data_IF_927565280111
#
_entry.id   IF_927565280111
#
_cell.length_a   1.000
_cell.length_b   1.000
_cell.length_c   1.000
_cell.angle_alpha   90.00
_cell.angle_beta   90.00
_cell.angle_gamma   90.00
#
_symmetry.space_group_name_H-M   'P 1'
#
loop_
_entity.id
_entity.type
_entity.pdbx_description
1 polymer ?
#
# COMPACT_ATOMS: atom_id res chain seq x y z
N UNK A 1 -4.65 8.33 22.05
CA UNK A 1 -4.89 9.62 21.19
C UNK A 1 -4.17 9.43 19.51
N UNK A 2 -4.80 9.31 18.47
CA UNK A 2 -3.90 8.48 17.50
C UNK A 2 -3.20 9.20 16.72
N UNK A 3 -1.47 9.23 16.51
CA UNK A 3 -0.43 9.88 16.58
C UNK A 3 -0.17 10.51 14.98
N UNK A 4 -1.20 9.91 14.12
CA UNK A 4 -1.01 10.19 12.47
C UNK A 4 -1.13 11.67 12.54
N UNK A 5 -2.24 12.37 13.60
CA UNK A 5 -2.51 13.56 13.11
C UNK A 5 -1.21 14.98 13.57
N UNK A 6 -0.55 14.68 13.99
CA UNK A 6 0.81 16.06 14.68
C UNK A 6 2.03 15.92 14.41
N UNK A 7 2.43 15.04 14.04
CA UNK A 7 4.03 15.35 13.30
C UNK A 7 3.94 15.49 11.88
N UNK A 8 3.99 17.02 11.39
CA UNK A 8 4.24 17.01 10.53
C UNK A 8 5.99 17.24 10.11
N UNK A 9 6.62 16.56 9.52
CA UNK A 9 7.96 16.31 9.16
C UNK A 9 8.15 17.50 8.23
N UNK A 10 8.94 18.42 8.33
CA UNK A 10 9.35 19.63 7.77
C UNK A 10 9.67 18.94 5.61
N UNK A 11 8.77 19.03 5.02
CA UNK A 11 8.42 19.13 3.75
C UNK A 11 8.65 16.92 3.77
N UNK A 12 7.92 16.64 3.42
CA UNK A 12 7.83 14.81 2.91
C UNK A 12 8.85 15.42 1.49
N UNK A 13 10.19 14.40 1.13
CA UNK A 13 11.11 14.32 0.44
C UNK A 13 10.00 13.77 -0.82
N UNK A 14 9.56 14.33 -1.71
CA UNK A 14 9.08 13.51 -2.99
C UNK A 14 10.52 13.30 -3.73
N UNK A 15 11.04 12.36 -2.70
CA UNK A 15 12.37 10.99 -3.51
C UNK A 15 11.26 10.56 -5.21
N UNK A 16 12.02 10.60 -6.20
CA UNK A 16 11.54 9.65 -6.69
C UNK A 16 12.53 8.72 -6.88
N UNK A 17 12.03 7.62 -6.42
CA UNK A 17 12.64 6.06 -5.52
C UNK A 17 13.08 5.62 -7.18
N UNK A 18 14.26 5.47 -7.27
CA UNK A 18 14.58 4.85 -8.58
C UNK A 18 14.43 3.34 -8.14
N UNK A 19 14.22 2.67 -9.16
CA UNK A 19 13.89 1.05 -9.17
C UNK A 19 15.44 0.91 -9.10
N UNK A 20 15.05 -0.38 -8.40
CA UNK A 20 16.73 -1.15 -8.20
C UNK A 20 16.57 -2.16 -9.51
N UNK A 21 17.27 -2.02 -10.51
CA UNK A 21 17.74 -2.86 -11.55
C UNK A 21 18.77 -3.64 -11.29
N UNK A 22 19.07 -4.80 -10.71
CA UNK A 22 20.23 -6.01 -10.38
C UNK A 22 20.84 -6.31 -11.47
N UNK A 23 20.89 -5.59 -12.39
CA UNK A 23 21.96 -6.09 -13.30
C UNK A 23 22.15 -4.77 -14.30
N UNK A 24 22.26 -3.54 -14.78
CA UNK A 24 22.78 -2.65 -15.37
C UNK A 24 23.39 -1.42 -15.08
N UNK A 25 24.79 -1.36 -14.90
CA UNK A 25 25.53 0.16 -14.90
C UNK A 25 25.57 0.48 -16.23
N UNK A 26 25.04 1.64 -16.61
CA UNK A 26 25.33 2.75 -18.12
C UNK A 26 24.03 3.56 -17.68
N UNK A 27 24.51 5.12 -17.80
CA UNK A 27 23.27 6.34 -17.83
C UNK A 27 22.20 6.11 -18.95
N UNK A 28 21.19 4.96 -18.57
CA UNK A 28 20.36 5.41 -19.46
C UNK A 28 19.21 6.63 -18.38
N UNK A 29 17.97 7.03 -19.05
CA UNK A 29 16.79 7.43 -18.58
C UNK A 29 16.22 6.41 -17.17
N UNK A 30 16.44 6.80 -16.30
CA UNK A 30 16.15 5.66 -15.29
C UNK A 30 14.69 5.03 -15.92
N UNK A 31 14.48 4.07 -16.15
CA UNK A 31 13.20 3.08 -16.25
C UNK A 31 12.25 3.66 -14.74
N UNK A 32 10.79 4.35 -15.30
CA UNK A 32 9.98 4.22 -13.96
C UNK A 32 8.75 3.50 -14.30
N UNK A 33 7.86 3.70 -13.38
CA UNK A 33 6.43 3.39 -13.52
C UNK A 33 5.90 4.35 -13.15
N UNK A 34 4.94 4.80 -14.47
CA UNK A 34 4.07 5.89 -14.73
C UNK A 34 2.92 5.91 -13.71
N UNK A 35 3.14 7.11 -12.82
CA UNK A 35 1.97 7.41 -12.08
C UNK A 35 2.25 7.05 -10.97
N UNK A 36 3.65 6.14 -10.59
CA UNK A 36 3.73 5.59 -9.08
C UNK A 36 4.64 6.56 -8.60
N UNK A 37 4.31 7.30 -6.82
CA UNK A 37 4.80 7.96 -6.49
C UNK A 37 5.28 7.05 -5.03
N UNK A 38 6.52 7.35 -4.73
CA UNK A 38 6.69 6.61 -3.21
C UNK A 38 7.40 8.03 -2.13
N UNK A 39 6.47 8.18 -0.79
CA UNK A 39 6.97 9.26 -0.23
C UNK A 39 7.56 8.78 1.14
N UNK A 40 9.44 9.02 1.04
CA UNK A 40 10.04 8.54 2.49
C UNK A 40 9.83 9.17 3.69
N UNK A 41 9.62 8.19 4.81
CA UNK A 41 9.58 9.46 6.26
C UNK A 41 7.56 10.23 5.84
N UNK A 42 6.77 9.81 5.13
CA UNK A 42 5.29 9.77 5.58
C UNK A 42 4.94 9.72 7.08
N UNK A 43 5.23 8.51 7.56
CA UNK A 43 5.30 8.73 9.05
C UNK A 43 6.58 8.39 9.71
N UNK A 44 7.01 9.30 10.90
CA UNK A 44 7.80 9.11 11.70
C UNK A 44 8.35 7.55 12.30
N UNK A 45 9.28 7.31 12.41
CA UNK A 45 9.25 5.84 13.31
C UNK A 45 8.76 6.07 14.93
N UNK A 46 8.33 6.81 15.18
CA UNK A 46 7.53 7.25 16.66
C UNK A 46 5.81 6.83 16.21
N UNK A 47 5.75 7.42 15.23
CA UNK A 47 4.01 7.03 14.71
C UNK A 47 3.84 6.01 13.91
N UNK A 48 5.04 5.16 13.30
CA UNK A 48 4.90 3.72 13.27
C UNK A 48 4.46 2.67 13.84
N UNK A 49 5.15 3.31 15.34
CA UNK A 49 5.03 2.48 16.23
C UNK A 49 3.60 2.30 17.09
N UNK A 50 3.52 3.37 17.19
CA UNK A 50 1.79 3.57 17.82
C UNK A 50 0.95 3.09 16.81
N UNK A 51 1.21 3.69 15.75
CA UNK A 51 0.17 3.15 14.52
C UNK A 51 0.27 1.26 14.49
N UNK A 52 1.32 0.75 14.35
CA UNK A 52 1.11 -0.96 14.95
C UNK A 52 0.89 -1.58 16.10
N UNK A 53 1.10 -0.87 16.91
CA UNK A 53 0.17 -1.21 18.47
C UNK A 53 -1.65 -0.72 18.37
N UNK A 54 -1.91 -0.23 18.05
CA UNK A 54 -3.36 0.29 17.33
C UNK A 54 -4.11 -0.70 16.24
N UNK A 55 -3.38 -1.13 15.63
CA UNK A 55 -3.30 -2.51 14.66
C UNK A 55 -3.69 -3.74 15.55
N UNK A 56 -2.37 -3.85 16.05
CA UNK A 56 -2.04 -5.30 16.54
C UNK A 56 -2.98 -5.38 17.92
N UNK A 57 -4.00 -4.73 17.90
CA UNK A 57 -4.77 -4.25 19.41
C UNK A 57 -6.03 -4.60 18.91
N UNK A 58 -6.57 -4.63 17.88
CA UNK A 58 -8.05 -5.20 16.76
C UNK A 58 -7.57 -7.01 16.11
N UNK A 59 -8.76 -7.22 16.25
CA UNK A 59 -8.75 -8.64 15.44
C UNK A 59 -8.05 -8.85 14.30
N UNK A 60 -7.39 -9.77 14.19
CA UNK A 60 -6.64 -10.31 12.71
C UNK A 60 -7.57 -11.71 12.13
N UNK A 61 -8.10 -11.14 10.75
CA UNK A 61 -8.36 -12.46 10.26
C UNK A 61 -7.41 -13.36 9.79
N UNK A 62 -7.44 -14.82 9.51
CA UNK A 62 -6.05 -15.53 9.21
C UNK A 62 -7.04 -16.78 8.44
N UNK A 63 -8.21 -15.85 7.29
CA UNK A 63 -8.54 -16.88 6.34
C UNK A 63 -7.81 -16.63 4.77
N UNK A 64 -6.92 -15.69 4.86
CA UNK A 64 -5.58 -16.13 3.95
C UNK A 64 -4.36 -16.99 4.45
N UNK A 65 -3.49 -17.07 3.84
CA UNK A 65 -2.20 -17.27 4.23
C UNK A 65 -1.74 -16.16 5.13
N UNK A 66 -1.70 -14.68 4.81
CA UNK A 66 -1.68 -13.44 5.24
C UNK A 66 -2.30 -12.98 6.14
N UNK A 67 -2.39 -12.56 7.28
CA UNK A 67 -3.30 -11.92 8.35
C UNK A 67 -3.83 -10.60 7.69
N UNK A 68 -5.02 -10.10 7.82
CA UNK A 68 -5.76 -9.51 7.03
C UNK A 68 -6.72 -8.50 8.09
N UNK A 69 -6.66 -7.42 7.94
CA UNK A 69 -8.21 -6.70 8.46
C UNK A 69 -8.81 -5.92 7.73
N UNK A 70 -9.94 -6.00 7.51
CA UNK A 70 -10.66 -4.59 6.75
C UNK A 70 -11.71 -4.28 7.43
N UNK A 71 -11.75 -2.72 6.98
CA UNK A 71 -12.35 -1.57 7.80
C UNK A 71 -13.52 -0.52 6.60
N UNK A 72 -14.45 -0.48 6.53
CA UNK A 72 -15.22 0.74 5.55
C UNK A 72 -16.02 -0.18 5.02
N UNK A 73 -15.25 -0.92 3.81
CA UNK A 73 -16.07 -2.18 2.84
C UNK A 73 -15.38 -3.09 3.04
N UNK A 74 -15.88 -4.42 3.03
CA UNK A 74 -15.67 -5.71 2.68
C UNK A 74 -15.09 -5.86 0.94
N UNK A 75 -13.99 -6.20 0.93
CA UNK A 75 -13.33 -6.81 -0.37
C UNK A 75 -13.90 -8.37 -0.52
N UNK A 76 -14.27 -8.74 -1.45
CA UNK A 76 -15.39 -10.29 -1.54
C UNK A 76 -13.73 -11.07 -2.43
N UNK A 77 -13.07 -11.66 -1.83
CA UNK A 77 -11.35 -11.93 -2.67
C UNK A 77 -11.93 -13.17 -3.61
N UNK A 78 -12.67 -13.74 -3.51
CA UNK A 78 -13.45 -15.51 -4.54
C UNK A 78 -14.32 -14.05 -5.33
N UNK A 79 -14.73 -12.87 -5.37
CA UNK A 79 -15.30 -12.55 -6.22
C UNK A 79 -15.20 -11.12 -7.46
N UNK A 80 -13.97 -11.17 -6.51
CA UNK A 80 -13.02 -9.64 -7.11
C UNK A 80 -13.84 -8.28 -7.18
N UNK A 81 -14.69 -8.20 -6.00
CA UNK A 81 -15.90 -7.06 -5.72
C UNK A 81 -15.57 -6.85 -4.35
N UNK A 82 -16.28 -5.65 -4.28
CA UNK A 82 -16.92 -5.08 -3.40
C UNK A 82 -18.20 -5.32 -2.67
N UNK A 83 -18.45 -5.70 -1.37
CA UNK A 83 -19.88 -6.26 -0.70
C UNK A 83 -20.73 -5.08 -1.32
N UNK A 84 -21.62 -5.08 -1.95
CA UNK A 84 -23.08 -3.96 -2.11
C UNK A 84 -23.71 -4.97 -1.11
N UNK A 85 -24.15 -3.88 -0.03
CA UNK A 85 -25.39 -4.09 0.55
C UNK A 85 -25.76 -5.58 1.45
N UNK A 86 -25.71 -5.96 2.82
CA UNK A 86 -26.60 -7.06 3.28
C UNK A 86 -26.01 -7.91 4.81
N UNK A 87 -24.57 -8.49 4.15
CA UNK A 87 -24.47 -9.37 4.60
C UNK A 87 -22.49 -9.76 5.33
N UNK A 88 -22.44 -8.74 6.33
CA UNK A 88 -21.41 -9.04 7.04
C UNK A 88 -20.69 -7.73 7.55
N UNK A 89 -20.91 -7.13 8.01
CA UNK A 89 -20.00 -6.05 8.95
C UNK A 89 -18.65 -5.80 9.10
N UNK A 90 -18.18 -5.49 8.00
CA UNK A 90 -16.70 -4.88 9.08
C UNK A 90 -16.96 -3.96 9.24
N UNK A 91 -15.68 -3.72 10.59
CA UNK A 91 -15.75 -2.04 11.25
C UNK A 91 -15.27 -1.04 10.38
N UNK A 92 -16.06 0.06 11.25
CA UNK A 92 -15.92 1.53 10.38
C UNK A 92 -14.50 1.62 10.24
N UNK A 93 -14.20 2.87 9.47
CA UNK A 93 -12.67 2.83 9.67
C UNK A 93 -12.05 3.81 11.24
N UNK A 94 -11.18 2.82 11.70
CA UNK A 94 -11.02 2.95 13.09
C UNK A 94 -9.92 4.83 13.21
N UNK A 95 -9.92 5.26 14.37
CA UNK A 95 -9.67 6.64 14.31
C UNK A 95 -8.29 6.95 13.75
N UNK A 96 -7.24 6.02 13.38
CA UNK A 96 -5.90 6.56 12.58
C UNK A 96 -6.15 6.58 11.35
N UNK A 97 -7.26 5.40 11.09
CA UNK A 97 -7.63 5.69 9.71
C UNK A 97 -8.21 6.52 8.79
N UNK A 98 -9.06 7.21 9.65
CA UNK A 98 -9.83 7.91 9.43
C UNK A 98 -8.76 9.63 9.52
N UNK A 99 -7.99 9.98 10.41
CA UNK A 99 -6.77 10.68 10.48
C UNK A 99 -5.93 10.51 9.03
N UNK A 100 -5.66 9.38 9.08
CA UNK A 100 -4.81 9.11 7.64
C UNK A 100 -5.36 9.62 6.50
N UNK A 101 -6.87 9.49 6.24
CA UNK A 101 -7.60 9.74 5.30
C UNK A 101 -7.70 10.74 5.05
N UNK A 102 -7.38 11.62 5.87
CA UNK A 102 -7.76 13.60 6.40
C UNK A 102 -6.77 13.73 5.62
N UNK A 103 -5.68 13.36 6.00
CA UNK A 103 -4.01 13.85 5.58
C UNK A 103 -4.04 13.80 4.36
N UNK A 104 -4.12 12.75 3.55
CA UNK A 104 -3.63 12.12 2.56
C UNK A 104 -4.58 13.52 1.76
N UNK A 105 -5.90 14.16 1.48
CA UNK A 105 -6.70 14.50 1.02
C UNK A 105 -6.32 16.41 1.25
N UNK A 106 -5.60 16.57 2.53
CA UNK A 106 -5.23 17.68 2.80
C UNK A 106 -3.67 17.91 2.32
N UNK A 107 -2.92 16.84 1.97
CA UNK A 107 -1.64 17.15 1.19
C UNK A 107 -1.60 16.82 -0.57
N UNK A 108 -2.69 16.45 -0.55
CA UNK A 108 -3.20 16.15 -2.69
C UNK A 108 -2.71 14.93 -2.95
N UNK A 109 -2.89 13.96 -2.39
CA UNK A 109 -2.08 12.52 -2.48
C UNK A 109 -3.34 11.54 -2.46
N UNK A 110 -4.72 12.19 -2.27
CA UNK A 110 -5.97 11.48 -2.59
C UNK A 110 -6.90 13.13 -2.81
N UNK A 111 -8.03 12.18 -4.04
CA UNK A 111 -8.47 13.14 -4.36
C UNK A 111 -9.62 13.55 -3.67
N UNK A 112 -10.47 12.44 -2.92
CA UNK A 112 -11.15 12.35 -1.73
C UNK A 112 -10.96 11.42 -0.83
N UNK A 113 -11.80 11.74 0.85
CA UNK A 113 -11.34 10.54 2.26
C UNK A 113 -11.65 9.71 1.37
N UNK A 114 -10.45 8.21 1.53
CA UNK A 114 -11.32 6.65 1.14
C UNK A 114 -11.71 6.18 2.32
N UNK A 115 -12.85 5.30 1.79
CA UNK A 115 -14.02 4.76 2.30
C UNK A 115 -13.63 3.23 3.03
N UNK A 116 -12.46 2.35 2.21
CA UNK A 116 -12.05 1.79 2.93
C UNK A 116 -10.78 1.38 2.73
N UNK A 117 -10.62 0.56 4.17
CA UNK A 117 -8.93 0.38 4.58
C UNK A 117 -8.90 -1.40 4.42
N UNK A 118 -7.52 -2.14 3.82
CA UNK A 118 -7.13 -3.04 4.14
C UNK A 118 -6.35 -3.17 4.94
N UNK A 119 -5.11 -3.73 6.13
CA UNK A 119 -4.34 -3.86 6.60
C UNK A 119 -4.23 -5.23 6.33
N UNK A 120 -2.70 -5.74 5.53
CA UNK A 120 -2.02 -6.86 5.51
C UNK A 120 -0.84 -6.93 6.41
N UNK A 121 -0.44 -8.19 7.08
CA UNK A 121 0.60 -8.70 7.91
C UNK A 121 0.99 -9.80 7.20
N UNK A 122 2.28 -9.27 6.38
CA UNK A 122 3.32 -9.98 6.19
C UNK A 122 4.62 -10.90 6.41
N UNK A 123 4.39 -12.11 7.52
CA UNK A 123 6.09 -13.07 7.72
C UNK A 123 6.73 -12.72 6.80
N UNK A 124 7.97 -13.31 7.54
CA UNK A 124 9.46 -13.39 6.06
C UNK A 124 8.93 -14.82 5.54
N UNK A 125 9.02 -14.77 3.72
CA UNK A 125 8.31 -15.84 3.33
C UNK A 125 7.31 -15.49 2.75
N UNK A 126 6.49 -14.66 3.28
CA UNK A 126 4.90 -14.44 2.54
C UNK A 126 5.55 -13.49 1.83
N UNK A 127 4.03 -13.01 0.62
CA UNK A 127 4.21 -12.53 -0.41
C UNK A 127 2.48 -11.89 -0.62
N UNK A 128 2.67 -11.26 -2.00
CA UNK A 128 1.39 -11.61 -2.80
C UNK A 128 1.43 -11.15 -4.40
N UNK A 129 0.97 -12.34 -5.05
CA UNK A 129 0.90 -12.12 -6.35
C UNK A 129 0.88 -11.47 -7.24
N UNK A 130 1.00 -10.86 -8.73
CA UNK A 130 1.17 -9.77 -9.22
C UNK A 130 -0.16 -9.98 -9.69
N UNK A 131 -0.53 -8.40 -9.69
CA UNK A 131 -2.23 -8.01 -9.85
C UNK A 131 -2.05 -6.59 -9.71
N UNK A 132 -3.45 -6.18 -10.13
CA UNK A 132 -4.05 -4.94 -10.50
C UNK A 132 -5.28 -4.99 -9.68
N UNK A 133 -5.00 -3.57 -8.74
CA UNK A 133 -6.37 -3.36 -7.32
C UNK A 133 -7.59 -3.39 -8.04
N UNK A 134 -8.87 -4.25 -7.75
CA UNK A 134 -9.94 -4.08 -8.68
C UNK A 134 -10.28 -2.65 -9.56
N UNK A 135 -9.79 -2.48 -10.47
CA UNK A 135 -10.27 -1.65 -11.37
C UNK A 135 -11.86 -1.42 -11.43
N UNK A 136 -12.98 -1.70 -11.55
CA UNK A 136 -13.97 -1.13 -11.08
C UNK A 136 -14.79 -1.13 -10.05
N UNK A 137 -14.18 -1.51 -8.88
CA UNK A 137 -14.08 -1.29 -7.57
C UNK A 137 -13.99 0.26 -6.71
N UNK A 138 -12.88 0.45 -7.26
CA UNK A 138 -11.62 1.54 -6.30
C UNK A 138 -11.34 2.42 -7.18
N UNK A 139 -11.24 3.66 -6.76
CA UNK A 139 -11.43 5.03 -7.31
C UNK A 139 -9.95 5.04 -7.69
N UNK A 140 -9.73 6.31 -8.26
CA UNK A 140 -8.10 6.40 -9.43
C UNK A 140 -7.08 6.65 -8.99
N UNK A 141 -6.92 6.43 -7.32
CA UNK A 141 -5.94 6.42 -6.26
C UNK A 141 -5.75 5.56 -5.35
N UNK A 142 -4.68 4.49 -5.17
CA UNK A 142 -4.25 3.84 -3.84
C UNK A 142 -3.34 4.14 -3.63
N UNK A 143 -3.25 4.74 -2.15
CA UNK A 143 -2.17 4.80 -0.76
C UNK A 143 -1.84 3.36 -0.18
N UNK A 144 -0.82 2.94 -0.02
CA UNK A 144 0.10 1.95 0.66
C UNK A 144 0.91 2.74 2.08
N UNK A 145 0.02 2.94 2.91
CA UNK A 145 1.44 2.96 4.13
C UNK A 145 2.34 1.73 4.58
N UNK A 146 3.27 1.60 4.56
CA UNK A 146 4.54 0.29 5.17
C UNK A 146 4.97 0.70 6.34
N UNK A 147 4.81 -0.42 7.17
CA UNK A 147 5.24 -0.41 8.41
C UNK A 147 6.19 -1.69 8.83
N UNK A 148 6.77 -1.63 9.89
CA UNK A 148 7.34 -2.84 10.89
C UNK A 148 8.65 -3.07 10.02
N UNK A 149 8.87 -4.06 9.16
CA UNK A 149 9.94 -4.36 7.84
C UNK A 149 9.70 -3.66 6.76
N UNK A 150 11.03 -3.52 6.41
CA UNK A 150 10.68 -3.00 4.83
C UNK A 150 11.24 -4.20 3.96
N UNK A 151 10.05 -3.90 2.39
CA UNK A 151 10.44 -4.77 1.74
C UNK A 151 10.26 -4.39 -0.45
N UNK A 152 10.87 -5.16 -0.83
CA UNK A 152 10.83 -4.65 -2.62
C UNK A 152 9.22 -5.12 -3.09
N UNK A 153 8.99 -4.18 -3.55
CA UNK A 153 7.17 -4.30 -4.46
C UNK A 153 7.89 -4.24 -6.20
N UNK A 154 7.18 -5.47 -6.27
CA UNK A 154 7.28 -5.23 -8.14
C UNK A 154 6.41 -4.73 -8.69
N UNK A 155 7.00 -4.36 -9.82
CA UNK A 155 5.56 -3.81 -10.73
C UNK A 155 6.25 -4.28 -12.10
N UNK A 156 5.23 -5.29 -12.67
CA UNK A 156 5.59 -4.97 -13.92
C UNK A 156 4.68 -4.98 -15.35
N UNK A 157 5.24 -4.21 -16.09
CA UNK A 157 4.44 -3.45 -17.31
C UNK A 157 3.97 -4.96 -18.18
N UNK A 158 2.36 -4.47 -18.64
CA UNK A 158 1.63 -5.66 -19.00
C UNK A 158 2.26 -5.50 -20.75
N UNK A 159 2.65 -4.76 -21.00
CA UNK A 159 3.01 -4.76 -22.53
C UNK A 159 4.82 -5.06 -22.89
N UNK A 160 5.14 -4.30 -22.34
CA UNK A 160 6.99 -4.41 -22.31
C UNK A 160 7.82 -5.68 -21.81
N UNK A 161 6.61 -6.37 -20.70
CA UNK A 161 7.71 -7.48 -19.69
C UNK A 161 8.44 -6.69 -18.46
N UNK A 162 8.59 -5.11 -18.69
CA UNK A 162 9.47 -4.91 -18.26
C UNK A 162 9.35 -4.96 -16.57
N UNK A 163 10.33 -5.16 -15.75
CA UNK A 163 10.30 -5.84 -13.73
C UNK A 163 10.60 -4.80 -13.31
N UNK A 164 10.46 -3.33 -12.53
CA UNK A 164 10.95 -2.63 -12.06
C UNK A 164 10.47 -3.26 -10.43
N UNK A 165 11.51 -3.12 -9.24
CA UNK A 165 11.21 -3.17 -7.85
C UNK A 165 11.89 -1.93 -7.25
N UNK A 166 10.44 -1.93 -6.26
CA UNK A 166 10.46 -0.38 -5.43
C UNK A 166 10.62 -0.63 -4.46
N UNK A 167 11.82 -0.13 -3.49
CA UNK A 167 11.61 -0.08 -1.82
C UNK A 167 10.82 0.40 -1.53
N UNK A 168 9.92 -0.28 -0.41
CA UNK A 168 9.12 0.43 0.56
C UNK A 168 9.60 0.06 1.98
N UNK A 169 10.20 1.54 2.58
CA UNK A 169 10.55 1.53 3.83
C UNK A 169 9.53 1.57 4.97
N UNK A 170 9.68 1.45 5.88
CA UNK A 170 9.05 1.63 6.71
C UNK A 170 8.43 2.90 7.10
N UNK A 171 7.12 3.23 7.82
CA UNK A 171 7.19 4.68 7.19
C UNK A 171 6.72 5.26 6.05
N UNK A 172 6.91 4.59 4.72
CA UNK A 172 6.96 5.08 3.90
C UNK A 172 5.04 4.96 3.14
N UNK A 173 4.69 5.91 2.37
CA UNK A 173 3.60 6.18 1.69
C UNK A 173 3.85 5.68 0.19
N UNK A 174 3.31 4.62 -0.36
CA UNK A 174 3.29 4.44 -1.93
C UNK A 174 1.75 5.36 -2.52
N UNK A 175 2.31 6.05 -3.67
CA UNK A 175 0.95 6.32 -3.92
C UNK A 175 0.29 5.81 -5.39
N UNK A 176 -0.20 5.10 -6.01
CA UNK A 176 -0.77 5.03 -7.61
C UNK A 176 -1.41 5.32 -8.17
N UNK A 177 -1.34 6.40 -9.37
CA UNK A 177 -2.67 6.90 -10.11
C UNK A 177 -2.09 6.18 -11.55
N UNK A 178 -2.57 6.64 -12.44
CA UNK A 178 -3.08 6.20 -13.62
C UNK A 178 -2.45 4.89 -14.25
N UNK A 179 -1.24 4.35 -15.09
CA UNK A 179 -1.00 3.27 -15.40
C UNK A 179 -0.61 2.10 -14.08
N UNK A 180 -0.49 2.87 -13.31
CA UNK A 180 0.27 2.04 -11.97
C UNK A 180 -0.43 1.86 -10.87
N UNK A 181 -1.85 2.13 -10.98
CA UNK A 181 -3.02 2.08 -10.72
C UNK A 181 -4.04 1.08 -11.58
N UNK A 182 -3.89 0.96 -13.00
CA UNK A 182 -4.99 0.40 -13.68
C UNK A 182 -4.10 -0.83 -14.90
N UNK A 183 -2.91 -0.65 -14.96
CA UNK A 183 -2.95 -1.60 -15.78
C UNK A 183 -1.24 -2.66 -15.32
N UNK A 184 -0.59 -1.70 -14.55
CA UNK A 184 1.15 -1.56 -13.92
C UNK A 184 0.65 -3.22 -13.04
N UNK A 185 0.74 -4.11 -13.27
CA UNK A 185 0.70 -5.51 -11.91
C UNK A 185 1.95 -5.26 -10.73
N UNK A 186 1.09 -4.96 -9.29
CA UNK A 186 2.24 -5.24 -8.34
C UNK A 186 2.03 -6.52 -7.76
N UNK A 187 3.67 -6.95 -7.22
CA UNK A 187 3.50 -7.75 -6.51
C UNK A 187 4.80 -7.90 -5.28
N UNK A 188 4.56 -8.64 -4.18
CA UNK A 188 5.62 -8.76 -3.10
C UNK A 188 6.15 -10.49 -3.09
N UNK A 189 7.00 -10.27 -3.59
CA UNK A 189 7.81 -11.47 -3.76
C UNK A 189 7.50 -12.81 -2.52
N UNK A 190 6.96 -14.01 -2.29
CA UNK A 190 7.42 -14.86 -1.48
C UNK A 190 8.66 -14.94 -0.76
N UNK A 191 9.54 -14.38 -0.33
CA UNK A 191 11.03 -14.24 0.16
C UNK A 191 11.00 -13.94 1.50
N UNK A 192 12.49 -14.44 2.01
CA UNK A 192 12.92 -14.19 3.28
C UNK A 192 13.59 -12.91 3.52
N UNK A 193 14.10 -12.36 2.29
CA UNK A 193 15.30 -11.49 2.08
C UNK A 193 15.21 -11.04 0.93
N UNK A 194 15.63 -9.59 0.81
CA UNK A 194 15.56 -8.65 -0.13
C UNK A 194 17.40 -8.66 -1.10
N UNK A 195 17.19 -7.94 -2.10
CA UNK A 195 18.20 -7.64 -2.92
C UNK A 195 18.42 -5.99 -2.36
N UNK A 196 20.16 -6.01 -1.65
CA UNK A 196 20.68 -4.67 -0.83
C UNK A 196 21.90 -4.82 -2.03
N UNK A 197 21.90 -3.56 -1.42
CA UNK A 197 23.84 -3.08 -1.95
C UNK A 197 25.01 -3.92 -1.66
N UNK A 198 24.87 -4.30 -0.42
CA UNK A 198 25.86 -5.24 0.27
C UNK A 198 26.03 -7.08 0.54
N UNK A 199 24.64 -7.18 -0.27
CA UNK A 199 23.99 -8.57 -0.26
C UNK A 199 22.65 -8.83 -0.31
N UNK A 200 21.75 -9.44 0.78
CA UNK A 200 20.70 -9.84 1.01
C UNK A 200 20.62 -8.90 2.58
N UNK A 201 19.17 -8.07 2.17
CA UNK A 201 18.42 -7.95 3.39
C UNK A 201 17.44 -8.45 3.74
N UNK A 202 17.54 -9.47 4.89
CA UNK A 202 16.29 -9.79 5.91
C UNK A 202 14.80 -9.43 6.05
N UNK A 203 14.57 -10.03 5.32
CA UNK A 203 12.93 -9.07 5.94
C UNK A 203 12.36 -9.70 7.50
N UNK A 204 11.60 -8.62 8.07
CA UNK A 204 11.26 -8.97 9.55
C UNK A 204 9.74 -8.85 9.17
N UNK A 205 9.02 -8.93 10.09
CA UNK A 205 7.47 -8.42 10.27
C UNK A 205 7.08 -6.80 9.26
N UNK A 206 6.30 -7.54 8.25
CA UNK A 206 5.70 -5.85 7.76
C UNK A 206 3.88 -6.25 8.14
N UNK A 207 3.38 -4.96 7.58
CA UNK A 207 2.59 -4.90 7.51
C UNK A 207 2.10 -3.46 6.61
N UNK A 208 0.98 -3.82 5.95
CA UNK A 208 0.55 -2.49 5.00
C UNK A 208 -0.66 -2.28 5.17
N UNK A 209 -0.86 -1.10 5.22
CA UNK A 209 -2.56 -0.18 5.06
C UNK A 209 -2.74 0.12 4.09
N UNK A 210 -3.53 -0.31 3.23
CA UNK A 210 -3.96 0.31 1.74
C UNK A 210 -4.95 1.14 2.06
N UNK A 211 -5.12 2.06 1.82
CA UNK A 211 -6.19 3.35 1.89
C UNK A 211 -6.88 3.26 0.03
N UNK A 212 -8.03 3.70 -0.08
CA UNK A 212 -9.15 3.70 -1.52
C UNK A 212 -10.35 4.19 -1.16
N UNK A 213 -10.67 5.00 -2.21
CA UNK A 213 -11.99 5.24 -2.40
C UNK A 213 -12.82 4.31 -3.30
N UNK A 214 -13.74 4.24 -3.28
CA UNK A 214 -14.83 3.04 -3.71
C UNK A 214 -15.16 3.99 -5.10
N UNK A 215 -15.12 3.18 -6.46
CA UNK A 215 -16.03 3.98 -7.49
C UNK A 215 -17.65 4.35 -6.79
N UNK A 216 -18.10 5.45 -7.60
CA UNK A 216 -19.78 5.88 -7.74
C UNK A 216 -19.96 4.67 -8.19
N UNK A 217 -20.61 3.80 -7.66
CA UNK A 217 -21.53 2.26 -8.48
C UNK A 217 -22.52 3.07 -9.10
N UNK A 218 -22.92 3.35 -9.72
CA UNK A 218 -24.45 4.50 -10.66
C UNK A 218 -25.37 3.92 -9.88
N UNK A 219 -25.45 5.24 -9.12
CA UNK A 219 -26.63 5.59 -7.93
C UNK A 219 -27.92 5.68 -8.49
N UNK A 220 -27.90 5.67 -10.04
CA UNK A 220 -29.23 6.12 -10.73
C UNK A 220 -29.48 4.46 -11.31
N UNK A 221 -30.59 4.41 -10.25
CA UNK A 221 -31.78 3.49 -10.32
C UNK A 221 -32.69 4.21 -11.35
#
# INVERSE_FOLDING_TARGET
>A
MSSIGDSVPAAARIDTVRPVDPGVSGSTAAAEVPGLRCLADWLTADACRDLLRDIDAAPWSTQLRRRVQHYGRRYEYGRRRVAIDGEATVPPLPAWARAAAVRLVREGLMDREPEQVIVNEYLPGQGISAHVDCVPCFGPIVAAISLGSGCLMDFTDPEGGTKLSVPLAPGSLLVMTGPARFTWRHAIAARRSDPGVDGRVPRGRRVSVTLRTLTDTDTDR
#
